data_IF_106359847471
#
_entry.id   IF_106359847471
#
_cell.length_a   1.000
_cell.length_b   1.000
_cell.length_c   1.000
_cell.angle_alpha   90.00
_cell.angle_beta   90.00
_cell.angle_gamma   90.00
#
_symmetry.space_group_name_H-M   'P 1'
#
loop_
_entity.id
_entity.type
_entity.pdbx_description
1 polymer ?
#
# COMPACT_ATOMS: atom_id res chain seq x y z
N UNK A 1 -6.23 5.89 -9.98
CA UNK A 1 -5.14 7.05 -9.67
C UNK A 1 -5.22 6.95 -8.16
N UNK A 2 -6.29 7.08 -7.31
CA UNK A 2 -6.46 7.56 -5.79
C UNK A 2 -5.61 6.08 -4.99
N UNK A 3 -5.82 4.80 -5.27
CA UNK A 3 -4.95 3.78 -4.65
C UNK A 3 -3.53 4.00 -4.70
N UNK A 4 -2.98 4.02 -6.16
CA UNK A 4 -1.50 4.04 -5.87
C UNK A 4 -1.12 5.54 -5.30
N UNK A 5 -1.41 6.68 -5.20
CA UNK A 5 -1.34 7.95 -4.69
C UNK A 5 -1.56 7.61 -3.25
N UNK A 6 -1.98 6.94 -2.78
CA UNK A 6 -3.00 6.70 -1.25
C UNK A 6 -1.78 5.66 -0.85
N UNK A 7 -1.33 4.67 -1.73
CA UNK A 7 -0.09 3.82 -1.69
C UNK A 7 1.57 4.51 -1.07
N UNK A 8 1.85 5.40 -1.98
CA UNK A 8 3.12 6.06 -1.84
C UNK A 8 3.13 6.98 -1.11
N UNK A 9 2.14 7.48 -0.50
CA UNK A 9 1.75 8.30 1.04
C UNK A 9 1.92 7.31 2.17
N UNK A 10 1.40 6.32 1.85
CA UNK A 10 1.52 5.28 3.26
C UNK A 10 3.15 4.72 3.11
N UNK A 11 3.17 4.07 2.27
CA UNK A 11 4.88 4.14 2.07
C UNK A 11 6.02 5.36 2.35
N UNK A 12 5.48 6.32 2.17
CA UNK A 12 6.64 7.26 2.86
C UNK A 12 6.41 8.13 3.94
N UNK A 13 5.26 6.97 4.87
CA UNK A 13 5.47 7.75 6.34
C UNK A 13 7.06 7.28 7.00
N UNK A 14 6.80 8.14 7.98
CA UNK A 14 8.52 8.39 8.74
C UNK A 14 8.80 6.53 9.26
N UNK A 15 7.81 5.63 9.87
CA UNK A 15 7.95 4.44 10.45
C UNK A 15 7.86 3.28 9.40
N UNK A 16 7.23 3.78 7.52
CA UNK A 16 7.63 3.00 6.93
C UNK A 16 9.17 3.16 5.96
N UNK A 17 8.53 3.89 5.39
CA UNK A 17 9.93 4.70 4.62
C UNK A 17 10.32 4.18 3.68
N UNK A 18 9.85 3.51 2.79
CA UNK A 18 10.25 2.24 1.94
C UNK A 18 10.29 3.55 0.03
N UNK A 19 9.34 4.16 0.24
CA UNK A 19 9.51 5.65 -0.99
C UNK A 19 9.54 6.64 -0.35
N UNK A 20 9.85 7.41 -1.43
CA UNK A 20 9.29 9.03 -1.11
C UNK A 20 9.68 9.57 -2.85
N UNK A 21 8.63 10.45 -2.69
CA UNK A 21 8.52 11.87 -3.74
C UNK A 21 9.37 12.39 -4.02
N UNK A 22 10.01 12.94 -5.38
CA UNK A 22 11.17 13.42 -5.51
C UNK A 22 10.69 14.56 -4.91
N UNK A 23 11.85 15.16 -4.33
CA UNK A 23 12.03 16.72 -3.63
C UNK A 23 13.44 17.43 -4.42
N UNK A 24 12.61 18.50 -4.87
CA UNK A 24 13.48 19.37 -5.75
C UNK A 24 14.60 20.08 -4.96
N UNK A 25 15.65 19.87 -5.42
CA UNK A 25 16.96 21.27 -4.75
C UNK A 25 16.38 22.62 -4.57
N UNK A 26 16.10 22.74 -3.44
CA UNK A 26 15.50 24.18 -2.83
C UNK A 26 14.19 24.25 -2.96
N UNK A 27 13.54 23.13 -2.73
CA UNK A 27 11.82 22.79 -1.97
C UNK A 27 11.90 22.83 -0.74
N UNK A 28 10.84 23.91 -0.44
CA UNK A 28 10.18 23.59 1.04
C UNK A 28 8.90 23.34 1.35
N UNK A 29 9.55 21.81 2.16
CA UNK A 29 8.55 21.23 2.35
C UNK A 29 7.53 21.67 3.64
N UNK A 30 7.95 22.80 4.41
CA UNK A 30 7.60 23.23 5.32
C UNK A 30 8.02 24.23 5.88
N UNK A 31 7.14 25.67 6.26
CA UNK A 31 7.68 27.04 6.95
C UNK A 31 7.82 26.74 8.08
N UNK A 32 7.91 25.57 8.82
CA UNK A 32 8.51 25.72 10.37
C UNK A 32 9.59 24.60 10.73
N UNK A 33 9.51 23.09 9.34
CA UNK A 33 10.65 22.44 9.70
C UNK A 33 11.32 22.19 8.28
N UNK A 34 12.80 22.59 8.02
CA UNK A 34 13.01 22.33 7.10
C UNK A 34 13.51 21.05 6.14
N UNK A 35 13.60 20.65 7.77
CA UNK A 35 13.84 18.62 7.06
C UNK A 35 12.57 18.05 6.58
N UNK A 36 11.03 18.42 6.67
CA UNK A 36 10.24 17.89 6.21
C UNK A 36 9.78 17.51 5.02
N UNK A 37 9.61 16.37 4.73
CA UNK A 37 8.75 16.08 3.48
C UNK A 37 7.86 15.58 3.13
N UNK A 38 6.59 16.13 2.74
CA UNK A 38 5.70 15.72 2.33
C UNK A 38 5.28 14.75 1.34
N UNK A 39 4.19 14.42 0.96
CA UNK A 39 3.89 13.15 -0.33
C UNK A 39 2.83 14.14 -0.87
N UNK A 40 3.26 15.70 -1.23
CA UNK A 40 2.02 16.63 -1.65
C UNK A 40 1.62 16.67 -2.86
N UNK A 41 2.03 16.12 -3.83
CA UNK A 41 1.85 15.46 -5.16
C UNK A 41 0.55 14.19 -5.31
N UNK A 42 1.28 13.46 -4.45
CA UNK A 42 0.20 12.12 -4.26
C UNK A 42 -1.28 12.61 -3.38
N UNK A 43 -0.59 13.71 -2.18
CA UNK A 43 -1.95 14.00 -1.51
C UNK A 43 -2.95 14.78 -2.67
N UNK A 44 -2.58 15.41 -3.65
CA UNK A 44 -3.44 16.68 -4.51
C UNK A 44 -4.05 15.48 -5.46
N UNK A 45 -3.43 14.76 -6.42
CA UNK A 45 -4.60 13.36 -6.80
C UNK A 45 -5.47 12.44 -6.03
N UNK A 46 -4.43 12.57 -5.03
CA UNK A 46 -5.80 12.05 -3.97
C UNK A 46 -7.46 12.63 -3.84
N UNK A 47 -6.78 13.92 -3.45
CA UNK A 47 -8.24 15.04 -3.78
C UNK A 47 -8.78 14.98 -4.89
N UNK A 48 -7.79 15.05 -5.94
CA UNK A 48 -8.42 15.54 -7.15
C UNK A 48 -9.19 13.88 -7.62
N UNK A 49 -8.89 13.32 -6.93
CA UNK A 49 -9.57 11.20 -7.64
C UNK A 49 -10.89 11.52 -6.62
N UNK A 50 -11.17 12.48 -5.49
CA UNK A 50 -12.44 12.35 -4.98
C UNK A 50 -13.28 13.25 -6.03
N UNK A 51 -13.31 14.10 -6.64
CA UNK A 51 -13.38 15.42 -7.68
C UNK A 51 -14.38 14.15 -8.60
N UNK A 52 -13.46 13.90 -9.41
CA UNK A 52 -13.40 12.93 -10.29
C UNK A 52 -14.20 11.93 -9.91
N UNK A 53 -14.56 11.03 -8.79
CA UNK A 53 -15.44 10.23 -8.63
C UNK A 53 -16.87 10.43 -8.26
N UNK A 54 -16.92 11.85 -7.35
CA UNK A 54 -17.97 12.85 -7.85
C UNK A 54 -18.79 13.05 -8.73
N UNK A 55 -18.28 13.07 -9.99
CA UNK A 55 -18.63 13.30 -11.04
C UNK A 55 -19.75 12.46 -11.67
N UNK A 56 -19.77 11.14 -11.44
CA UNK A 56 -20.35 10.32 -11.99
C UNK A 56 -21.81 10.49 -11.35
N UNK A 57 -22.01 10.62 -10.19
CA UNK A 57 -23.62 10.99 -9.90
C UNK A 57 -24.36 11.59 -10.42
N UNK A 58 -23.69 12.60 -10.55
CA UNK A 58 -24.62 13.59 -12.05
C UNK A 58 -24.69 13.10 -13.20
N UNK A 59 -23.81 12.62 -13.76
CA UNK A 59 -23.36 11.77 -14.86
C UNK A 59 -24.75 10.61 -15.05
N UNK A 60 -24.80 10.29 -14.13
CA UNK A 60 -25.85 8.96 -14.35
C UNK A 60 -27.35 9.42 -14.17
N UNK A 61 -27.48 10.68 -13.77
CA UNK A 61 -28.34 11.08 -13.46
C UNK A 61 -29.18 11.94 -14.92
N UNK A 62 -28.55 12.33 -15.90
CA UNK A 62 -28.43 12.33 -17.31
C UNK A 62 -29.21 11.42 -17.81
N UNK A 63 -28.87 9.87 -17.84
CA UNK A 63 -29.46 9.11 -18.31
C UNK A 63 -31.22 9.55 -18.56
N UNK A 64 -31.77 9.57 -16.90
CA UNK A 64 -33.06 9.68 -17.21
C UNK A 64 -33.64 10.90 -18.32
N UNK A 65 -34.69 10.77 -19.15
CA UNK A 65 -35.16 11.53 -20.36
C UNK A 65 -36.63 12.05 -19.22
N UNK A 66 -37.19 13.38 -19.83
CA UNK A 66 -38.33 14.30 -20.03
C UNK A 66 -38.78 13.56 -21.49
N UNK A 67 -39.64 12.77 -21.06
CA UNK A 67 -40.22 12.57 -22.23
C UNK A 67 -38.70 11.99 -23.50
N UNK A 68 -39.03 12.76 -24.75
CA UNK A 68 -38.14 11.88 -25.54
C UNK A 68 -36.22 12.77 -25.29
N UNK A 69 -36.16 13.52 -24.46
CA UNK A 69 -35.12 14.67 -24.37
C UNK A 69 -35.59 15.14 -23.26
N UNK A 70 -34.18 15.60 -22.83
CA UNK A 70 -33.86 16.68 -21.56
C UNK A 70 -33.41 17.44 -21.84
N UNK A 71 -33.73 18.64 -21.70
CA UNK A 71 -32.31 20.09 -21.59
C UNK A 71 -31.29 20.52 -20.53
N UNK A 72 -32.33 20.10 -19.87
CA UNK A 72 -31.38 19.91 -18.09
C UNK A 72 -30.21 19.33 -18.25
N UNK A 73 -30.10 18.45 -18.90
CA UNK A 73 -28.95 17.40 -19.29
C UNK A 73 -27.70 18.47 -19.56
N UNK A 74 -27.66 19.69 -20.03
CA UNK A 74 -27.07 20.30 -20.84
C UNK A 74 -26.20 21.32 -19.90
N UNK A 75 -26.78 21.59 -19.14
CA UNK A 75 -26.34 22.87 -17.93
C UNK A 75 -25.42 21.76 -16.97
N UNK A 76 -25.41 20.73 -16.79
CA UNK A 76 -24.69 19.71 -16.15
C UNK A 76 -23.24 19.29 -17.20
N UNK A 77 -23.64 19.06 -18.20
CA UNK A 77 -22.66 18.44 -18.96
C UNK A 77 -21.45 19.82 -19.03
N UNK A 78 -22.06 21.27 -19.32
CA UNK A 78 -21.10 21.85 -19.92
C UNK A 78 -20.17 22.50 -18.80
N UNK A 79 -20.57 22.10 -17.67
CA UNK A 79 -19.17 21.81 -16.41
C UNK A 79 -18.66 20.84 -16.11
N UNK A 80 -19.63 19.59 -15.86
CA UNK A 80 -18.97 19.01 -15.54
C UNK A 80 -18.45 17.95 -16.48
N UNK A 81 -18.43 18.05 -17.75
CA UNK A 81 -17.59 17.11 -18.83
C UNK A 81 -16.00 17.83 -18.94
N UNK A 82 -16.09 19.39 -19.16
CA UNK A 82 -14.69 19.98 -19.37
C UNK A 82 -13.99 20.10 -18.14
N UNK A 83 -14.57 19.86 -17.05
CA UNK A 83 -13.36 20.27 -15.40
C UNK A 83 -12.90 19.18 -15.22
N UNK A 84 -14.12 17.77 -15.68
CA UNK A 84 -13.24 16.36 -15.09
C UNK A 84 -12.74 15.55 -16.20
N UNK A 85 -12.48 16.21 -17.38
CA UNK A 85 -11.98 15.96 -18.15
C UNK A 85 -10.17 16.87 -17.91
N UNK A 86 -10.21 18.00 -17.89
CA UNK A 86 -9.03 18.41 -17.90
C UNK A 86 -8.66 18.18 -16.28
N UNK A 87 -9.03 17.79 -14.98
CA UNK A 87 -8.89 17.14 -13.60
C UNK A 87 -7.74 16.09 -13.84
N UNK A 88 -8.78 14.94 -14.76
CA UNK A 88 -8.71 13.74 -14.84
C UNK A 88 -6.89 13.78 -15.50
N UNK A 89 -6.92 14.48 -16.92
CA UNK A 89 -5.95 14.59 -17.41
C UNK A 89 -4.18 15.05 -16.69
N UNK A 90 -4.77 16.19 -16.13
CA UNK A 90 -3.68 16.44 -15.01
C UNK A 90 -3.32 15.86 -14.04
N UNK A 91 -4.35 14.96 -13.49
CA UNK A 91 -3.84 13.89 -12.68
C UNK A 91 -3.22 12.77 -12.93
N UNK A 92 -2.98 12.05 -13.95
CA UNK A 92 -2.60 11.00 -14.94
C UNK A 92 -1.39 11.54 -15.24
N UNK A 93 -1.08 12.88 -15.78
CA UNK A 93 0.48 13.34 -15.77
C UNK A 93 0.92 13.51 -14.70
N UNK A 94 0.69 13.97 -13.77
CA UNK A 94 1.31 14.36 -12.31
C UNK A 94 1.27 12.56 -11.46
N UNK A 95 0.67 11.68 -11.78
CA UNK A 95 0.97 10.29 -11.28
C UNK A 95 1.98 10.08 -12.34
N UNK A 96 1.99 9.97 -13.41
CA UNK A 96 3.58 9.53 -14.03
C UNK A 96 4.33 10.17 -13.84
N UNK A 97 4.94 11.59 -13.89
CA UNK A 97 5.55 12.81 -13.45
C UNK A 97 6.32 11.73 -11.51
N UNK A 98 5.12 11.70 -10.74
CA UNK A 98 5.49 10.70 -9.54
C UNK A 98 6.42 9.41 -9.72
N UNK A 99 5.38 8.42 -10.69
CA UNK A 99 5.84 7.37 -10.18
C UNK A 99 7.64 7.36 -11.13
N UNK A 100 7.77 8.16 -12.31
CA UNK A 100 8.99 7.96 -12.76
C UNK A 100 10.28 8.46 -12.31
N UNK A 101 9.76 9.25 -11.12
CA UNK A 101 10.79 10.07 -10.20
C UNK A 101 10.70 9.81 -9.15
N UNK A 102 10.18 8.08 -8.88
CA UNK A 102 10.04 7.42 -7.51
C UNK A 102 11.35 7.29 -6.81
N UNK A 103 11.79 7.79 -5.66
CA UNK A 103 12.78 7.24 -4.85
C UNK A 103 12.49 6.07 -3.89
N UNK A 104 13.16 5.21 -4.09
CA UNK A 104 12.47 3.72 -3.74
C UNK A 104 13.91 3.24 -2.78
N UNK A 105 13.81 3.31 -1.60
CA UNK A 105 14.87 2.85 -0.80
C UNK A 105 14.87 0.93 -0.50
N UNK A 106 15.33 0.15 -0.89
CA UNK A 106 15.27 -1.27 -0.98
C UNK A 106 15.38 -2.29 0.17
N UNK A 107 17.21 -1.06 0.79
CA UNK A 107 17.54 -1.92 1.85
C UNK A 107 16.43 -1.25 3.31
N UNK A 108 16.27 -0.08 3.31
CA UNK A 108 14.67 0.22 4.52
C UNK A 108 13.39 -1.00 4.37
N UNK A 109 13.35 -1.10 3.01
CA UNK A 109 12.04 -2.80 2.59
C UNK A 109 12.65 -3.77 3.21
N UNK A 110 14.22 -4.52 3.09
CA UNK A 110 14.50 -5.43 3.89
C UNK A 110 14.86 -5.23 5.20
N UNK A 111 14.62 -4.68 6.13
CA UNK A 111 15.04 -3.97 7.60
C UNK A 111 13.36 -4.05 7.73
N UNK A 112 12.22 -3.82 6.55
CA UNK A 112 10.89 -3.66 7.38
C UNK A 112 10.60 -5.08 7.45
N UNK A 113 10.82 -5.88 6.30
CA UNK A 113 10.67 -6.73 6.08
C UNK A 113 11.04 -7.78 7.52
N UNK A 114 12.30 -7.51 7.93
CA UNK A 114 12.87 -8.55 8.53
C UNK A 114 12.71 -8.21 10.28
N UNK A 115 11.52 -7.04 10.36
CA UNK A 115 11.11 -6.37 12.23
C UNK A 115 10.58 -7.47 12.80
N UNK A 116 9.83 -8.35 11.94
CA UNK A 116 9.17 -9.95 12.58
C UNK A 116 10.03 -10.65 12.56
N UNK A 117 11.49 -10.77 12.19
CA UNK A 117 12.34 -11.75 12.90
C UNK A 117 11.97 -13.21 12.15
N UNK A 118 11.55 -13.19 10.82
CA UNK A 118 11.15 -14.55 10.29
C UNK A 118 9.72 -15.10 10.48
N UNK A 119 8.96 -13.74 11.21
CA UNK A 119 7.43 -14.58 11.00
C UNK A 119 6.51 -14.62 10.48
N UNK A 120 6.77 -13.99 9.29
CA UNK A 120 6.31 -13.35 8.48
C UNK A 120 6.09 -14.69 7.58
N UNK A 121 6.81 -15.79 7.79
CA UNK A 121 6.76 -17.36 7.09
C UNK A 121 6.59 -18.33 7.67
N UNK A 122 5.54 -17.94 8.81
CA UNK A 122 5.02 -18.72 9.87
C UNK A 122 3.79 -19.76 9.30
N UNK A 123 3.28 -18.96 8.45
CA UNK A 123 2.46 -20.09 7.47
C UNK A 123 2.97 -20.82 6.41
N UNK A 124 4.03 -20.56 6.22
CA UNK A 124 4.30 -21.22 4.92
C UNK A 124 5.17 -22.32 5.80
N UNK A 125 5.90 -22.11 6.61
CA UNK A 125 6.30 -23.01 7.37
C UNK A 125 5.31 -24.07 8.20
N UNK A 126 4.05 -23.54 8.50
CA UNK A 126 3.14 -24.77 8.89
C UNK A 126 2.73 -25.73 7.73
N UNK A 127 2.54 -24.92 6.44
CA UNK A 127 2.47 -25.73 5.59
C UNK A 127 3.36 -26.74 5.28
N UNK A 128 4.67 -26.54 4.90
CA UNK A 128 5.77 -27.27 4.85
C UNK A 128 6.06 -28.90 5.36
N UNK A 129 5.55 -28.10 7.29
CA UNK A 129 5.14 -29.14 8.00
C UNK A 129 4.36 -30.37 7.68
N UNK A 130 3.29 -29.68 7.40
CA UNK A 130 1.99 -30.56 7.28
C UNK A 130 2.37 -31.46 5.78
N UNK A 131 2.97 -30.98 4.57
CA UNK A 131 3.11 -31.50 3.75
C UNK A 131 4.37 -32.70 3.80
N UNK A 132 4.69 -32.52 4.94
CA UNK A 132 6.04 -33.42 5.13
C UNK A 132 5.10 -34.61 6.18
N UNK A 133 4.22 -34.42 6.19
CA UNK A 133 3.28 -35.92 7.05
C UNK A 133 3.44 -35.46 8.55
N UNK A 134 3.42 -34.50 8.95
CA UNK A 134 2.84 -33.79 10.46
C UNK A 134 1.71 -33.43 10.10
N UNK A 135 1.02 -33.96 11.52
CA UNK A 135 -0.90 -33.51 11.49
C UNK A 135 -0.91 -32.10 12.13
N UNK A 136 -1.60 -31.36 11.08
CA UNK A 136 -1.80 -30.16 11.18
C UNK A 136 -1.99 -29.41 12.19
N UNK A 137 -2.35 -29.42 13.52
CA UNK A 137 -3.03 -29.33 14.32
C UNK A 137 -1.37 -29.19 15.40
N UNK A 138 -0.63 -30.65 15.50
CA UNK A 138 0.86 -30.61 16.18
C UNK A 138 1.69 -29.50 15.34
N UNK A 139 1.55 -29.11 13.61
CA UNK A 139 2.22 -28.40 13.21
C UNK A 139 1.77 -26.25 13.68
N UNK A 140 0.79 -26.42 13.62
CA UNK A 140 -0.20 -25.66 14.48
C UNK A 140 0.75 -25.05 15.87
N UNK A 141 0.23 -25.92 16.44
CA UNK A 141 0.91 -25.84 17.99
C UNK A 141 2.23 -25.26 18.05
N UNK A 142 3.08 -25.98 17.32
CA UNK A 142 4.87 -25.93 17.50
C UNK A 142 5.14 -24.56 16.77
N UNK A 143 4.42 -24.18 15.60
CA UNK A 143 4.74 -22.85 14.90
C UNK A 143 4.32 -21.48 15.56
N UNK A 144 3.19 -22.17 16.29
CA UNK A 144 2.51 -21.05 17.27
C UNK A 144 3.35 -20.33 18.49
N UNK A 145 4.12 -21.66 18.92
CA UNK A 145 5.01 -21.72 20.20
C UNK A 145 6.13 -20.98 19.94
N UNK A 146 6.89 -21.12 18.54
CA UNK A 146 8.08 -20.60 18.65
C UNK A 146 8.13 -19.47 18.17
N UNK A 147 7.06 -18.89 17.35
CA UNK A 147 6.33 -17.56 17.19
C UNK A 147 6.29 -16.74 17.98
N UNK A 148 5.51 -17.21 19.41
CA UNK A 148 5.15 -16.20 20.54
C UNK A 148 6.46 -16.13 21.27
N UNK A 149 7.44 -16.84 21.19
CA UNK A 149 8.67 -17.37 21.64
C UNK A 149 9.82 -15.97 20.96
N UNK A 150 9.16 -15.84 19.90
CA UNK A 150 9.79 -14.70 19.11
C UNK A 150 9.58 -13.29 19.77
N UNK A 151 8.04 -13.49 19.54
CA UNK A 151 7.85 -11.50 20.73
C UNK A 151 8.25 -11.81 22.10
N UNK A 152 8.69 -12.56 22.97
CA UNK A 152 9.15 -12.71 23.81
C UNK A 152 10.40 -12.71 24.10
N UNK A 153 11.06 -13.08 23.67
CA UNK A 153 12.72 -13.05 23.53
C UNK A 153 13.54 -12.23 22.40
N UNK A 154 12.71 -11.95 21.34
CA UNK A 154 13.38 -11.32 20.46
C UNK A 154 14.80 -12.48 19.49
N UNK A 155 14.01 -13.37 19.44
CA UNK A 155 15.06 -14.55 18.86
C UNK A 155 14.41 -14.60 17.28
N UNK A 156 15.64 -14.96 16.78
CA UNK A 156 15.05 -15.36 14.90
C UNK A 156 14.64 -16.53 14.95
N UNK A 157 12.97 -16.62 14.56
CA UNK A 157 12.13 -17.44 14.20
C UNK A 157 12.64 -18.77 13.68
N UNK A 158 13.16 -18.77 12.87
CA UNK A 158 14.10 -19.56 11.99
C UNK A 158 15.00 -20.29 13.29
N UNK A 159 15.52 -19.77 14.26
CA UNK A 159 16.94 -20.55 15.01
C UNK A 159 15.94 -21.02 16.32
N UNK A 160 14.81 -20.79 16.12
CA UNK A 160 13.68 -21.59 17.20
C UNK A 160 13.48 -22.54 16.46
N UNK A 161 13.19 -22.71 15.35
CA UNK A 161 12.78 -23.60 14.64
C UNK A 161 13.46 -25.16 14.49
N UNK A 162 14.46 -24.56 13.94
CA UNK A 162 15.55 -25.52 13.99
C UNK A 162 16.56 -25.82 15.14
N UNK A 163 16.10 -25.62 16.56
CA UNK A 163 16.55 -26.24 17.77
C UNK A 163 15.34 -26.84 18.29
N UNK A 164 13.96 -26.82 17.82
CA UNK A 164 13.17 -27.35 18.19
C UNK A 164 13.22 -28.88 18.06
N UNK A 165 12.83 -29.85 19.02
CA UNK A 165 13.46 -31.12 19.08
C UNK A 165 12.00 -31.93 17.93
N UNK A 166 11.11 -31.60 18.17
CA UNK A 166 9.99 -31.71 17.63
C UNK A 166 10.08 -31.45 16.18
N UNK A 167 10.26 -30.78 15.75
CA UNK A 167 10.51 -30.87 13.83
C UNK A 167 11.83 -31.30 13.66
N UNK A 168 12.32 -31.46 13.89
CA UNK A 168 14.18 -32.18 13.87
C UNK A 168 13.86 -33.39 12.60
N UNK A 169 12.71 -34.02 13.05
CA UNK A 169 12.79 -35.34 11.84
C UNK A 169 11.98 -35.06 10.55
N UNK A 170 11.41 -33.97 10.48
CA UNK A 170 10.50 -33.18 9.49
C UNK A 170 11.92 -32.14 8.68
N UNK A 171 12.82 -31.72 9.03
CA UNK A 171 13.97 -30.93 7.98
C UNK A 171 14.56 -32.29 7.58
N UNK A 172 14.11 -31.19 6.23
CA UNK A 172 15.31 -32.07 5.19
C UNK A 172 16.88 -31.62 5.80
N UNK A 173 17.61 -32.79 5.22
CA UNK A 173 18.85 -32.28 5.36
C UNK A 173 19.40 -31.82 4.57
#
# INVERSE_FOLDING_TARGET
MERLATEIRNLQRTEVREVEEFFQPGQKGSSAMPHKRNPVLSENVTGLSRMIRAAVVPALENITLWHERDISHSSVERVLLPDITVALDFSLTRLADIVEQLIVYPDTMLENLGKLRGLVHSQRILLAMTQAGMDRETAYRIVQRNAMEVWNSGSQFLDLLKSDSEIKPYLLP
#
